data_IF_317291545076
#
_entry.id   IF_317291545076
#
_cell.length_a   1.000
_cell.length_b   1.000
_cell.length_c   1.000
_cell.angle_alpha   90.00
_cell.angle_beta   90.00
_cell.angle_gamma   90.00
#
_symmetry.space_group_name_H-M   'P 1'
#
loop_
_entity.id
_entity.type
_entity.pdbx_description
1 polymer ?
#
# COMPACT_ATOMS: atom_id res chain seq x y z
N UNK A 1 32.28 -39.75 13.04
CA UNK A 1 31.29 -39.66 13.54
C UNK A 1 30.65 -38.57 14.57
N UNK A 2 31.71 -38.03 15.20
CA UNK A 2 31.56 -36.70 16.00
C UNK A 2 31.15 -35.50 15.20
N UNK A 3 30.88 -35.48 14.09
CA UNK A 3 30.48 -34.08 12.87
C UNK A 3 29.52 -34.20 12.64
N UNK A 4 28.99 -35.47 12.69
CA UNK A 4 26.91 -35.41 12.53
C UNK A 4 26.02 -35.42 14.08
N UNK A 5 26.93 -35.47 15.48
CA UNK A 5 26.69 -35.17 16.87
C UNK A 5 26.53 -33.67 17.24
N UNK A 6 27.86 -32.99 16.55
CA UNK A 6 27.82 -31.75 17.13
C UNK A 6 26.79 -30.44 16.13
N UNK A 7 26.76 -31.09 14.93
CA UNK A 7 25.35 -30.30 14.25
C UNK A 7 24.22 -30.92 14.78
N UNK A 8 23.84 -31.76 15.09
CA UNK A 8 22.40 -32.56 15.83
C UNK A 8 22.36 -31.79 17.19
N UNK A 9 23.22 -31.34 18.05
CA UNK A 9 23.05 -30.07 19.45
C UNK A 9 22.78 -29.43 18.96
N UNK A 10 23.86 -28.58 18.32
CA UNK A 10 23.56 -26.86 17.93
C UNK A 10 22.23 -26.98 16.99
N UNK A 11 21.95 -27.99 16.80
CA UNK A 11 20.51 -27.38 16.26
C UNK A 11 19.55 -27.30 17.30
N UNK A 12 19.02 -28.29 18.23
CA UNK A 12 18.62 -28.14 19.55
C UNK A 12 18.47 -26.89 20.05
N UNK A 13 19.85 -26.62 20.32
CA UNK A 13 20.01 -25.60 21.09
C UNK A 13 19.31 -23.93 20.23
N UNK A 14 19.62 -23.42 18.92
CA UNK A 14 19.17 -22.78 18.39
C UNK A 14 17.69 -23.09 18.44
N UNK A 15 17.14 -23.93 18.19
CA UNK A 15 15.47 -24.24 18.31
C UNK A 15 15.05 -23.75 19.51
N UNK A 16 16.07 -24.01 21.01
CA UNK A 16 15.38 -23.42 22.30
C UNK A 16 15.68 -22.86 22.40
N UNK A 17 16.41 -21.74 21.70
CA UNK A 17 16.69 -19.92 21.95
C UNK A 17 15.66 -19.36 21.00
N UNK A 18 15.14 -20.02 19.80
CA UNK A 18 14.14 -19.57 19.41
C UNK A 18 12.82 -19.54 20.44
N UNK A 19 12.37 -20.51 20.37
CA UNK A 19 11.34 -20.61 21.15
C UNK A 19 11.27 -20.09 22.57
N UNK A 20 12.79 -19.91 23.54
CA UNK A 20 12.63 -18.95 24.75
C UNK A 20 12.43 -17.25 24.50
N UNK A 21 12.67 -16.73 23.09
CA UNK A 21 12.93 -15.71 22.65
C UNK A 21 11.66 -15.20 22.41
N UNK A 22 10.87 -16.18 21.65
CA UNK A 22 9.45 -16.27 21.11
C UNK A 22 8.13 -16.50 22.30
N UNK A 23 8.38 -17.02 23.51
CA UNK A 23 7.94 -17.42 24.65
C UNK A 23 8.07 -15.75 25.79
N UNK A 24 9.29 -15.28 25.49
CA UNK A 24 9.72 -13.79 26.19
C UNK A 24 8.86 -12.71 25.06
N UNK A 25 9.12 -12.83 24.22
CA UNK A 25 7.88 -11.18 23.54
C UNK A 25 6.51 -11.63 23.64
N UNK A 26 6.10 -12.76 23.67
CA UNK A 26 4.73 -12.51 24.39
C UNK A 26 4.40 -12.29 25.53
N UNK A 27 5.33 -12.53 26.48
CA UNK A 27 4.99 -12.78 27.79
C UNK A 27 5.02 -11.23 28.03
N UNK A 28 6.12 -10.05 27.35
CA UNK A 28 6.22 -8.75 27.22
C UNK A 28 4.97 -8.00 27.25
N UNK A 29 4.33 -8.72 25.80
CA UNK A 29 3.07 -8.32 25.46
C UNK A 29 1.40 -7.92 26.36
N UNK A 30 1.92 -9.59 27.08
CA UNK A 30 0.62 -9.55 27.59
C UNK A 30 0.84 -8.53 29.53
N UNK A 31 2.15 -8.37 29.74
CA UNK A 31 2.62 -7.21 30.74
C UNK A 31 1.92 -5.79 30.72
N UNK A 32 2.02 -5.17 29.57
CA UNK A 32 2.01 -3.76 28.87
C UNK A 32 0.65 -4.05 28.97
N UNK A 33 -0.35 -5.09 28.92
CA UNK A 33 -1.89 -5.50 28.74
C UNK A 33 -2.50 -4.88 30.21
N UNK A 34 -1.77 -5.51 31.09
CA UNK A 34 -2.34 -5.46 32.72
C UNK A 34 -1.78 -4.63 33.35
N UNK A 35 -0.57 -3.61 33.09
CA UNK A 35 -0.31 -2.51 33.49
C UNK A 35 -1.55 -1.37 32.85
N UNK A 36 -2.48 -0.92 33.44
CA UNK A 36 -3.21 -0.31 33.03
C UNK A 36 -2.98 0.95 33.54
N UNK A 37 -2.63 2.05 32.61
CA UNK A 37 -2.56 3.25 32.88
C UNK A 37 -3.36 3.99 31.84
N UNK A 38 -4.54 3.21 31.83
CA UNK A 38 -5.80 3.93 30.82
C UNK A 38 -6.62 5.00 32.10
N UNK A 39 -6.11 6.03 32.61
CA UNK A 39 -6.72 6.62 33.48
C UNK A 39 -8.68 6.74 32.62
N UNK A 40 -9.41 6.64 33.50
CA UNK A 40 -10.45 6.49 32.82
C UNK A 40 -11.18 7.87 32.34
N UNK A 41 -10.58 8.84 31.61
CA UNK A 41 -11.29 9.68 31.03
C UNK A 41 -12.55 9.45 30.23
N UNK A 42 -13.26 9.47 31.06
CA UNK A 42 -14.79 9.42 30.64
C UNK A 42 -15.18 11.38 30.19
N UNK A 43 -15.65 11.18 29.10
CA UNK A 43 -15.99 12.52 28.49
C UNK A 43 -16.73 12.94 29.25
N UNK A 44 -16.43 14.58 29.50
CA UNK A 44 -17.26 15.33 30.10
C UNK A 44 -18.70 15.95 29.07
N UNK A 45 -19.91 15.81 29.97
CA UNK A 45 -20.89 16.25 29.29
C UNK A 45 -21.03 17.40 28.40
N UNK A 46 -19.79 18.20 28.70
CA UNK A 46 -19.56 19.70 27.73
C UNK A 46 -18.97 18.98 26.72
N UNK A 47 -17.59 18.36 26.58
CA UNK A 47 -16.97 18.02 25.58
C UNK A 47 -18.00 16.92 24.40
N UNK A 48 -18.91 16.03 24.96
CA UNK A 48 -20.27 15.68 23.85
C UNK A 48 -20.56 16.49 23.39
N UNK A 49 -21.23 17.71 23.95
CA UNK A 49 -22.17 18.42 23.17
C UNK A 49 -21.30 19.16 22.33
N UNK A 50 -19.88 19.55 22.36
CA UNK A 50 -18.97 20.00 21.50
C UNK A 50 -18.61 18.99 20.16
N UNK A 51 -18.52 17.97 20.63
CA UNK A 51 -18.55 16.89 18.91
C UNK A 51 -19.84 16.68 18.36
N UNK A 52 -20.73 16.98 19.31
CA UNK A 52 -22.35 17.14 18.05
C UNK A 52 -22.29 18.14 17.73
N UNK A 53 -22.39 19.81 18.08
CA UNK A 53 -22.24 20.95 17.27
C UNK A 53 -21.07 20.37 16.04
N UNK A 54 -20.04 20.09 16.05
CA UNK A 54 -18.84 19.59 15.19
C UNK A 54 -19.34 18.90 14.16
N UNK A 55 -20.34 17.97 14.13
CA UNK A 55 -21.13 16.96 13.19
C UNK A 55 -22.33 17.57 12.58
N UNK A 56 -22.84 18.69 13.31
CA UNK A 56 -23.88 19.49 12.26
C UNK A 56 -23.33 20.35 11.60
N UNK A 57 -22.35 20.95 11.61
CA UNK A 57 -20.94 22.12 10.98
C UNK A 57 -20.84 21.20 9.69
N UNK A 58 -20.53 20.10 9.51
CA UNK A 58 -19.76 19.20 8.78
C UNK A 58 -20.58 19.34 7.69
N UNK A 59 -20.81 19.31 6.24
CA UNK A 59 -22.00 19.38 5.39
C UNK A 59 -21.84 17.68 4.93
N UNK A 60 -22.71 16.82 5.30
CA UNK A 60 -22.89 15.39 5.03
C UNK A 60 -22.99 15.00 3.96
N UNK A 61 -21.71 14.50 2.86
CA UNK A 61 -22.12 13.73 1.87
C UNK A 61 -22.84 12.37 2.27
N UNK A 62 -24.12 12.53 1.82
CA UNK A 62 -24.87 11.28 2.01
C UNK A 62 -24.34 10.18 1.26
N UNK A 63 -23.66 9.65 1.91
CA UNK A 63 -23.11 8.12 1.33
C UNK A 63 -24.39 7.35 1.44
N UNK A 64 -25.57 7.07 0.04
CA UNK A 64 -26.41 5.91 -0.08
C UNK A 64 -26.10 5.21 0.85
N UNK A 65 -27.33 4.41 1.14
CA UNK A 65 -26.91 3.16 1.51
C UNK A 65 -26.36 2.12 0.97
N UNK A 66 -25.65 1.43 1.21
CA UNK A 66 -24.53 0.42 0.30
C UNK A 66 -25.77 -1.21 0.15
N UNK A 67 -26.33 -0.93 -0.86
CA UNK A 67 -26.78 -2.32 -1.50
C UNK A 67 -26.53 -3.49 -0.75
N UNK A 68 -27.30 -3.86 0.12
CA UNK A 68 -27.24 -5.36 0.93
C UNK A 68 -27.06 -6.17 -0.55
N UNK A 69 -26.00 -7.32 -0.33
CA UNK A 69 -25.76 -8.38 -1.23
C UNK A 69 -27.24 -9.19 -1.75
N UNK A 70 -27.25 -9.84 -2.69
CA UNK A 70 -28.50 -10.51 -3.24
C UNK A 70 -28.92 -11.86 -3.00
N UNK A 71 -28.89 -12.51 -1.74
CA UNK A 71 -29.51 -13.33 -1.22
C UNK A 71 -29.21 -14.65 -1.71
N UNK A 72 -28.86 -15.81 -1.16
CA UNK A 72 -28.19 -17.30 -1.79
C UNK A 72 -29.20 -17.80 -2.57
N UNK A 73 -30.40 -17.59 -2.73
CA UNK A 73 -31.72 -18.09 -3.56
C UNK A 73 -31.83 -17.64 -4.74
N UNK A 74 -31.34 -15.93 -4.69
CA UNK A 74 -31.77 -15.30 -6.14
C UNK A 74 -30.64 -15.71 -6.97
N UNK A 75 -29.40 -16.11 -6.64
CA UNK A 75 -28.04 -16.94 -6.90
C UNK A 75 -28.39 -17.94 -7.91
N UNK A 76 -29.36 -19.04 -7.53
CA UNK A 76 -29.70 -20.69 -8.17
C UNK A 76 -30.96 -20.12 -9.38
N UNK A 77 -31.87 -19.11 -9.43
CA UNK A 77 -32.69 -19.19 -10.15
C UNK A 77 -31.91 -18.57 -11.54
N UNK A 78 -31.03 -17.37 -11.59
CA UNK A 78 -29.79 -16.92 -12.80
C UNK A 78 -29.23 -18.05 -13.54
N UNK A 79 -28.66 -19.24 -12.91
CA UNK A 79 -28.38 -20.10 -13.83
C UNK A 79 -29.03 -21.56 -14.51
N UNK A 80 -30.22 -21.25 -14.78
CA UNK A 80 -31.37 -22.46 -14.86
C UNK A 80 -32.07 -21.68 -16.37
N UNK A 81 -32.16 -21.08 -16.75
CA UNK A 81 -32.98 -20.07 -17.58
C UNK A 81 -32.10 -19.57 -19.29
N UNK A 82 -30.85 -20.29 -19.17
CA UNK A 82 -30.09 -19.94 -20.61
C UNK A 82 -28.97 -21.10 -20.92
N UNK A 83 -30.13 -22.10 -21.05
CA UNK A 83 -29.74 -22.90 -21.75
C UNK A 83 -30.73 -23.73 -23.10
N UNK A 84 -31.14 -23.04 -23.83
CA UNK A 84 -32.19 -23.32 -24.98
C UNK A 84 -32.64 -21.83 -25.33
N UNK A 85 -32.82 -21.84 -27.42
CA UNK A 85 -32.85 -20.22 -27.72
C UNK A 85 -31.52 -20.26 -28.34
N UNK A 86 -30.84 -20.75 -29.72
CA UNK A 86 -30.20 -20.54 -30.29
C UNK A 86 -29.45 -21.48 -31.28
N UNK A 87 -30.86 -22.21 -31.88
CA UNK A 87 -30.03 -23.19 -33.13
C UNK A 87 -31.12 -22.87 -33.87
N UNK A 88 -31.71 -21.90 -34.75
CA UNK A 88 -32.38 -21.68 -35.52
C UNK A 88 -32.11 -20.68 -37.02
N UNK A 89 -31.64 -21.48 -37.75
CA UNK A 89 -31.48 -20.99 -39.51
C UNK A 89 -31.02 -19.16 -39.45
N UNK A 90 -29.82 -19.09 -40.21
CA UNK A 90 -29.65 -18.04 -40.66
C UNK A 90 -29.14 -18.46 -42.10
N UNK A 91 -29.72 -18.56 -42.82
CA UNK A 91 -29.36 -19.04 -44.39
C UNK A 91 -29.13 -17.25 -44.84
N UNK A 92 -27.64 -17.16 -45.42
CA UNK A 92 -26.50 -16.20 -45.72
C UNK A 92 -27.28 -16.26 -47.15
N UNK A 93 -28.14 -15.37 -47.35
CA UNK A 93 -28.47 -14.96 -49.19
C UNK A 93 -27.29 -13.69 -49.59
N UNK A 94 -26.53 -14.16 -50.52
CA UNK A 94 -25.82 -12.97 -51.13
C UNK A 94 -26.32 -12.40 -52.04
N UNK A 95 -26.47 -10.98 -51.66
CA UNK A 95 -26.83 -10.04 -52.09
C UNK A 95 -26.61 -8.86 -51.22
N UNK A 96 -26.05 -7.73 -51.81
CA UNK A 96 -26.09 -6.45 -52.32
C UNK A 96 -26.58 -5.13 -50.92
N UNK A 97 -25.67 -4.85 -50.28
CA UNK A 97 -26.05 -3.52 -49.69
C UNK A 97 -24.84 -2.93 -49.07
N UNK A 98 -24.15 -1.77 -50.40
CA UNK A 98 -23.28 -0.54 -50.14
C UNK A 98 -24.09 0.27 -49.14
N UNK A 99 -24.08 -0.21 -47.70
CA UNK A 99 -24.74 0.56 -46.37
C UNK A 99 -23.42 1.15 -45.28
N UNK A 100 -23.23 2.48 -45.31
CA UNK A 100 -22.58 3.00 -44.25
C UNK A 100 -21.63 2.03 -43.04
N UNK A 101 -20.12 1.84 -43.68
CA UNK A 101 -19.36 1.71 -42.50
C UNK A 101 -19.59 3.13 -41.85
N UNK A 102 -20.55 2.47 -40.59
CA UNK A 102 -20.27 3.30 -39.43
C UNK A 102 -18.74 3.06 -38.85
N UNK A 103 -18.06 3.96 -39.25
CA UNK A 103 -17.12 4.12 -38.61
C UNK A 103 -16.73 3.94 -37.22
N UNK A 104 -16.73 3.00 -36.36
CA UNK A 104 -16.00 2.86 -34.77
C UNK A 104 -15.73 3.84 -34.33
N UNK A 105 -16.83 4.69 -33.49
CA UNK A 105 -16.20 5.62 -33.05
C UNK A 105 -15.13 5.88 -32.43
N UNK A 106 -13.86 7.11 -33.03
CA UNK A 106 -12.61 6.86 -32.47
C UNK A 106 -12.85 7.15 -31.21
N UNK A 107 -11.49 5.65 -30.66
CA UNK A 107 -11.95 5.72 -28.81
C UNK A 107 -12.22 6.46 -28.32
N UNK A 108 -13.27 6.12 -27.39
CA UNK A 108 -13.66 6.86 -26.19
C UNK A 108 -12.57 6.99 -25.34
N UNK A 109 -12.32 8.34 -25.61
CA UNK A 109 -11.11 9.23 -24.52
C UNK A 109 -11.70 9.06 -23.23
N UNK A 110 -10.69 7.53 -22.31
CA UNK A 110 -11.38 7.26 -21.07
C UNK A 110 -11.43 8.39 -20.13
N UNK A 111 -12.42 8.14 -19.81
CA UNK A 111 -12.75 9.33 -18.29
C UNK A 111 -11.48 9.41 -17.66
N UNK A 112 -11.20 10.69 -17.69
CA UNK A 112 -10.08 11.16 -16.87
C UNK A 112 -10.33 10.31 -14.99
N UNK A 113 -9.25 10.05 -14.77
CA UNK A 113 -9.72 8.92 -13.40
C UNK A 113 -8.76 9.65 -12.54
N UNK A 114 -9.41 10.23 -11.36
CA UNK A 114 -7.92 10.10 -10.30
C UNK A 114 -7.10 9.81 -10.12
N UNK A 115 -6.28 10.03 -10.40
CA UNK A 115 -4.88 8.94 -10.13
C UNK A 115 -4.18 9.51 -8.18
N UNK A 116 -4.07 8.53 -7.95
CA UNK A 116 -3.54 8.57 -6.40
C UNK A 116 -2.03 7.72 -6.09
N UNK A 117 -1.31 8.11 -5.34
CA UNK A 117 0.20 7.95 -4.96
C UNK A 117 -0.07 7.18 -3.40
N UNK A 118 0.68 5.95 -3.34
CA UNK A 118 1.04 5.54 -2.09
C UNK A 118 2.81 4.82 -2.18
N UNK A 119 3.12 5.37 -0.70
CA UNK A 119 4.12 4.87 -0.84
C UNK A 119 4.58 4.58 0.41
N UNK A 120 5.09 3.03 0.32
CA UNK A 120 5.35 2.15 1.50
C UNK A 120 7.01 1.55 2.06
N UNK A 121 7.39 1.76 3.04
CA UNK A 121 8.51 1.79 3.72
C UNK A 121 8.68 1.28 4.91
N UNK A 122 9.94 0.98 5.32
CA UNK A 122 10.18 -0.07 6.79
C UNK A 122 10.36 1.32 8.13
N UNK A 123 10.07 0.95 8.64
CA UNK A 123 9.59 1.31 9.68
C UNK A 123 11.11 2.03 10.36
N UNK A 124 11.78 0.66 10.00
CA UNK A 124 13.43 1.10 11.05
C UNK A 124 14.48 1.05 10.07
N UNK A 125 15.46 2.49 9.66
CA UNK A 125 16.07 1.97 8.75
C UNK A 125 17.78 1.77 9.70
N UNK A 126 18.27 0.63 8.65
CA UNK A 126 19.73 0.22 9.44
C UNK A 126 20.78 1.28 8.66
N UNK A 127 21.65 1.70 8.84
CA UNK A 127 23.02 2.19 8.10
C UNK A 127 23.62 1.10 7.33
N UNK A 128 24.13 2.02 5.87
CA UNK A 128 24.60 0.60 5.04
C UNK A 128 23.75 -0.45 4.85
N UNK A 129 22.91 -0.71 5.35
CA UNK A 129 21.86 -1.89 4.95
C UNK A 129 21.01 -1.40 3.75
N UNK A 130 20.86 -1.82 2.62
CA UNK A 130 19.82 -1.85 1.51
C UNK A 130 18.60 -2.13 2.10
N UNK A 131 17.12 -1.49 1.45
CA UNK A 131 15.96 -2.20 1.63
C UNK A 131 15.23 -1.42 0.70
N UNK A 132 13.92 -1.59 0.81
CA UNK A 132 12.88 -1.70 -0.94
C UNK A 132 12.00 -0.26 0.05
N UNK A 133 12.04 0.46 -0.78
CA UNK A 133 10.77 1.46 -0.62
C UNK A 133 10.17 0.92 -1.90
N UNK A 134 8.63 0.59 -1.29
CA UNK A 134 7.75 0.85 -3.01
C UNK A 134 6.82 2.25 -3.02
N UNK A 135 6.73 2.40 -4.07
CA UNK A 135 6.04 3.89 -4.85
C UNK A 135 4.96 3.02 -5.68
N UNK A 136 3.53 3.41 -5.38
CA UNK A 136 2.67 3.03 -6.10
C UNK A 136 2.56 4.14 -6.95
N UNK A 137 1.67 4.02 -7.98
CA UNK A 137 0.90 5.05 -9.04
C UNK A 137 -0.99 4.16 -9.01
N UNK A 138 -1.18 4.42 -8.81
CA UNK A 138 -3.05 3.70 -9.21
C UNK A 138 -4.22 4.48 -9.44
N UNK A 139 -5.03 4.14 -9.95
CA UNK A 139 -6.63 4.66 -10.18
C UNK A 139 -7.36 3.86 -9.63
N UNK A 140 -8.86 4.56 -9.33
CA UNK A 140 -9.87 3.43 -8.95
C UNK A 140 -9.55 2.56 -7.98
N UNK A 141 -10.93 1.85 -7.79
CA UNK A 141 -10.79 0.66 -7.14
C UNK A 141 -10.71 -0.63 -7.05
N UNK A 142 -10.19 -0.75 -8.35
CA UNK A 142 -9.48 -2.13 -9.39
C UNK A 142 -7.83 -1.85 -8.90
N UNK A 143 -7.39 -1.03 -9.22
CA UNK A 143 -6.01 -0.39 -9.41
C UNK A 143 -5.75 -0.40 -7.23
N UNK A 144 -6.39 0.28 -6.66
CA UNK A 144 -6.59 -0.03 -5.04
C UNK A 144 -5.86 -1.10 -4.41
N UNK A 145 -7.19 -2.45 -5.21
CA UNK A 145 -6.75 -3.49 -4.97
C UNK A 145 -5.77 -4.13 -5.13
N UNK A 146 -5.17 -3.80 -6.81
CA UNK A 146 -3.72 -4.41 -7.23
C UNK A 146 -2.94 -4.09 -6.30
N UNK A 147 -2.81 -2.38 -5.85
CA UNK A 147 -1.55 -2.13 -4.83
C UNK A 147 -1.63 -2.76 -3.74
N UNK A 148 -2.61 -2.62 -2.95
CA UNK A 148 -2.72 -3.81 -1.65
C UNK A 148 -2.50 -5.10 -1.71
N UNK A 149 -2.60 -5.92 -2.97
CA UNK A 149 -2.30 -7.52 -3.12
C UNK A 149 -1.21 -7.87 -3.23
N UNK A 150 -0.48 -6.75 -4.79
CA UNK A 150 1.48 -6.83 -4.60
C UNK A 150 1.92 -6.58 -3.59
N UNK A 151 1.95 -5.51 -2.95
CA UNK A 151 2.42 -5.10 -1.55
C UNK A 151 2.00 -6.17 -0.40
N UNK A 152 1.44 -6.86 -0.09
CA UNK A 152 1.07 -7.92 0.61
C UNK A 152 1.95 -9.27 0.18
N UNK A 153 2.23 -9.59 -1.57
CA UNK A 153 2.89 -10.43 -1.53
C UNK A 153 4.85 -10.03 -1.37
N UNK A 154 5.06 -8.77 -1.83
CA UNK A 154 6.41 -8.38 -2.01
C UNK A 154 6.97 -8.23 -0.30
N UNK A 155 6.13 -7.64 0.35
CA UNK A 155 6.87 -7.40 1.83
C UNK A 155 7.50 -8.68 2.68
N UNK A 156 8.49 -8.68 2.82
CA UNK A 156 9.49 -9.72 3.33
C UNK A 156 9.01 -9.88 4.64
N UNK A 157 8.60 -8.57 5.32
CA UNK A 157 8.53 -8.78 6.87
C UNK A 157 7.34 -8.49 7.43
N UNK A 158 6.63 -8.81 8.71
CA UNK A 158 5.04 -8.42 8.93
C UNK A 158 4.49 -7.27 8.70
N UNK A 159 3.31 -6.86 8.64
CA UNK A 159 2.86 -5.47 8.15
C UNK A 159 3.43 -4.03 8.76
N UNK A 160 3.40 -4.39 10.50
CA UNK A 160 3.34 -3.54 11.17
C UNK A 160 5.16 -3.14 10.94
N UNK A 161 6.05 -3.55 10.45
CA UNK A 161 7.33 -2.88 10.20
C UNK A 161 7.23 -2.46 8.66
N UNK A 162 6.14 -1.82 8.07
CA UNK A 162 6.33 -0.99 7.39
C UNK A 162 4.92 0.13 7.78
N UNK A 163 5.46 1.57 6.95
CA UNK A 163 4.55 2.63 7.42
C UNK A 163 4.59 2.78 5.79
N UNK A 164 3.11 3.96 5.88
CA UNK A 164 2.63 4.15 4.58
C UNK A 164 2.03 5.39 4.50
N UNK A 165 2.40 6.40 3.56
CA UNK A 165 1.52 7.56 3.21
C UNK A 165 1.21 7.95 1.77
N UNK A 166 -0.11 8.91 1.35
CA UNK A 166 -0.70 8.76 0.23
C UNK A 166 -1.13 9.80 0.39
N UNK A 167 -0.89 10.23 -1.09
CA UNK A 167 -1.30 11.39 -1.95
C UNK A 167 -1.97 11.49 -2.94
N UNK A 168 -2.87 12.46 -3.63
CA UNK A 168 -3.38 12.68 -4.82
C UNK A 168 -3.24 13.34 -5.57
N UNK A 169 -2.73 12.97 -7.12
CA UNK A 169 -2.38 13.86 -8.18
C UNK A 169 -3.22 15.08 -8.02
N UNK A 170 -2.50 16.21 -8.20
CA UNK A 170 -3.07 17.74 -8.47
C UNK A 170 -4.09 17.70 -9.39
N UNK A 171 -3.74 16.93 -10.58
CA UNK A 171 -4.16 17.31 -11.81
C UNK A 171 -4.70 15.88 -12.57
N UNK A 172 -5.61 15.60 -13.40
CA UNK A 172 -5.95 14.41 -14.29
C UNK A 172 -4.70 14.20 -15.16
N UNK A 173 -4.80 13.05 -14.84
CA UNK A 173 -3.95 12.11 -15.78
C UNK A 173 -3.64 11.29 -16.84
N UNK A 174 -3.93 11.57 -18.13
CA UNK A 174 -4.62 10.64 -18.97
C UNK A 174 -3.23 9.51 -19.20
N UNK A 175 -3.95 8.26 -19.61
CA UNK A 175 -3.33 7.02 -19.96
C UNK A 175 -2.38 7.34 -21.17
N UNK A 176 -0.98 6.90 -20.94
CA UNK A 176 0.22 6.84 -22.06
C UNK A 176 1.10 7.79 -21.69
N UNK A 177 0.81 8.70 -20.22
CA UNK A 177 1.53 9.63 -20.11
C UNK A 177 2.75 9.44 -19.16
N UNK A 178 3.90 9.83 -19.48
CA UNK A 178 5.01 9.58 -18.57
C UNK A 178 5.00 9.98 -17.27
N UNK A 179 4.93 9.42 -16.19
CA UNK A 179 5.46 9.82 -15.11
C UNK A 179 6.77 9.65 -14.58
N UNK A 180 7.47 10.74 -14.11
CA UNK A 180 9.11 10.45 -13.07
C UNK A 180 8.69 10.87 -11.77
N UNK A 181 9.62 9.23 -11.42
CA UNK A 181 8.78 9.51 -9.86
C UNK A 181 10.58 9.36 -9.17
N UNK A 182 10.48 10.38 -8.14
CA UNK A 182 12.14 10.99 -7.74
C UNK A 182 11.47 10.95 -6.02
N UNK A 183 12.40 9.55 -5.47
CA UNK A 183 12.45 9.74 -4.17
C UNK A 183 13.79 10.47 -3.56
N UNK A 184 13.39 11.51 -2.42
CA UNK A 184 14.73 11.97 -1.64
C UNK A 184 14.47 11.70 -0.26
N UNK A 185 15.81 11.83 0.28
CA UNK A 185 15.94 11.82 1.97
C UNK A 185 17.04 12.07 1.85
N UNK A 186 17.37 12.99 2.92
CA UNK A 186 18.66 13.62 3.41
C UNK A 186 19.93 12.58 3.75
N UNK A 187 21.22 11.94 3.47
CA UNK A 187 21.75 11.07 3.97
C UNK A 187 21.80 10.00 3.85
N UNK A 188 20.70 9.77 2.74
CA UNK A 188 20.15 8.51 1.94
C UNK A 188 20.51 8.28 0.78
N UNK A 189 20.79 7.25 0.27
CA UNK A 189 20.98 6.56 -1.61
C UNK A 189 20.00 6.20 -2.21
N UNK A 190 19.49 6.26 -3.06
CA UNK A 190 18.65 5.51 -3.83
C UNK A 190 18.90 5.01 -4.90
N UNK A 191 18.30 3.74 -5.20
CA UNK A 191 19.01 3.15 -6.16
C UNK A 191 17.50 2.51 -7.03
N UNK A 192 16.95 2.91 -8.31
CA UNK A 192 17.77 3.59 -9.08
C UNK A 192 17.31 5.20 -8.38
N UNK A 193 18.06 6.58 -9.02
CA UNK A 193 17.71 7.47 -8.11
C UNK A 193 16.53 8.39 -8.22
N UNK A 194 16.09 7.79 -9.65
CA UNK A 194 14.52 7.95 -10.50
C UNK A 194 14.09 7.00 -11.12
N UNK A 195 13.00 7.30 -11.57
CA UNK A 195 12.22 5.87 -12.77
C UNK A 195 11.19 7.02 -13.19
N UNK A 196 11.42 5.94 -14.13
CA UNK A 196 10.09 6.75 -15.17
C UNK A 196 9.11 5.27 -15.46
N UNK A 197 7.77 5.90 -15.67
CA UNK A 197 6.66 4.69 -15.66
C UNK A 197 6.08 5.11 -17.11
N UNK A 198 5.24 4.81 -17.83
CA UNK A 198 4.17 5.05 -18.63
C UNK A 198 3.03 4.49 -18.45
N UNK A 199 2.11 5.56 -18.02
CA UNK A 199 0.84 5.52 -16.93
C UNK A 199 -0.05 4.44 -18.08
N UNK A 200 -0.16 3.45 -18.55
CA UNK A 200 -1.21 2.36 -19.54
C UNK A 200 -2.31 1.59 -18.09
N UNK A 201 -1.70 1.30 -17.21
CA UNK A 201 -2.71 0.47 -16.53
C UNK A 201 -2.71 0.93 -14.81
N UNK A 202 -3.69 0.20 -14.57
CA UNK A 202 -5.05 0.73 -13.35
C UNK A 202 -3.96 0.78 -12.26
N UNK A 203 -2.67 0.36 -12.13
CA UNK A 203 -1.73 0.57 -11.06
C UNK A 203 -0.42 0.34 -11.74
N UNK A 204 0.89 1.11 -10.99
CA UNK A 204 2.00 0.76 -11.30
C UNK A 204 2.74 0.99 -10.21
N UNK A 205 4.15 0.13 -9.82
CA UNK A 205 4.70 -0.17 -8.43
C UNK A 205 6.31 0.70 -9.24
N UNK A 206 7.17 1.23 -8.13
CA UNK A 206 8.24 1.73 -9.42
C UNK A 206 8.81 1.36 -7.61
N UNK A 207 9.84 0.32 -7.75
CA UNK A 207 10.74 -0.03 -6.73
C UNK A 207 12.14 0.65 -6.93
N UNK A 208 12.62 1.09 -5.35
CA UNK A 208 13.47 1.77 -4.72
C UNK A 208 14.23 0.79 -4.06
N UNK A 209 15.86 1.23 -4.05
CA UNK A 209 16.37 0.57 -3.18
C UNK A 209 17.12 1.69 -2.66
N UNK A 210 17.08 1.58 -1.41
CA UNK A 210 17.33 2.93 -0.28
C UNK A 210 18.13 2.62 0.76
N UNK A 211 19.55 3.20 1.30
CA UNK A 211 20.41 3.03 1.84
C UNK A 211 20.73 4.32 2.47
N UNK A 212 20.62 4.41 4.08
CA UNK A 212 20.87 5.24 5.13
C UNK A 212 22.94 5.24 5.11
N UNK A 213 23.17 6.78 4.61
CA UNK A 213 24.58 6.52 4.91
C UNK A 213 24.85 6.60 6.44
N UNK A 214 24.12 7.45 7.33
CA UNK A 214 24.12 7.77 8.43
C UNK A 214 23.36 7.56 8.93
N UNK A 215 22.97 6.91 10.41
CA UNK A 215 21.72 6.79 11.51
C UNK A 215 20.83 8.14 10.91
N UNK A 216 19.48 8.11 11.28
CA UNK A 216 18.30 9.09 10.09
C UNK A 216 17.85 9.61 11.47
N UNK A 217 17.56 10.62 11.99
CA UNK A 217 17.29 10.78 13.28
C UNK A 217 15.63 12.31 12.89
N UNK A 218 14.87 11.05 12.68
CA UNK A 218 13.42 11.61 12.44
C UNK A 218 13.32 12.68 11.11
N UNK A 219 14.35 12.47 9.69
CA UNK A 219 14.45 12.97 8.63
C UNK A 219 13.30 12.53 8.12
N UNK A 220 12.70 13.55 7.07
CA UNK A 220 11.87 14.01 6.32
C UNK A 220 12.14 13.92 5.13
N UNK A 221 11.76 12.15 4.57
CA UNK A 221 11.91 12.00 3.23
C UNK A 221 10.68 12.70 2.51
N UNK A 222 10.77 12.62 1.15
CA UNK A 222 9.64 13.03 -0.02
C UNK A 222 10.00 12.18 -1.26
N UNK A 223 8.82 11.73 -1.93
CA UNK A 223 8.26 11.13 -3.23
C UNK A 223 7.77 12.38 -3.79
N UNK A 224 8.50 12.73 -4.76
CA UNK A 224 7.80 13.36 -5.63
C UNK A 224 7.51 13.20 -7.02
N UNK A 225 6.57 13.44 -8.06
CA UNK A 225 6.06 12.97 -9.25
C UNK A 225 5.43 13.81 -9.93
N UNK A 226 6.11 13.85 -11.58
CA UNK A 226 6.27 14.59 -12.39
C UNK A 226 6.17 14.27 -13.72
N UNK A 227 5.08 15.34 -14.49
CA UNK A 227 4.86 15.12 -15.88
C UNK A 227 5.39 16.18 -16.31
N UNK A 228 6.17 15.44 -17.41
CA UNK A 228 7.64 16.66 -18.05
C UNK A 228 8.09 17.43 -16.77
N UNK A 229 8.05 19.08 -16.88
CA UNK A 229 8.50 20.06 -15.65
C UNK A 229 7.76 19.77 -14.62
N UNK A 230 6.34 19.32 -14.76
CA UNK A 230 5.04 19.97 -13.87
C UNK A 230 5.29 18.77 -13.06
N UNK A 231 5.64 19.50 -11.59
CA UNK A 231 4.95 18.72 -10.14
C UNK A 231 3.59 18.17 -10.30
N UNK A 232 3.16 16.73 -9.74
CA UNK A 232 2.28 16.79 -9.88
C UNK A 232 0.97 15.95 -9.11
N UNK A 233 2.33 16.05 -7.96
CA UNK A 233 2.19 15.81 -6.48
C UNK A 233 3.16 15.23 -6.01
N UNK A 234 3.10 15.31 -4.55
CA UNK A 234 4.40 14.96 -3.45
C UNK A 234 3.35 13.94 -2.31
N UNK A 235 4.26 13.29 -1.67
CA UNK A 235 4.46 12.95 -0.29
C UNK A 235 5.54 12.46 0.34
N UNK A 236 4.91 13.08 2.03
CA UNK A 236 6.18 13.08 2.97
C UNK A 236 6.06 11.91 3.15
N UNK A 237 7.64 11.05 3.61
CA UNK A 237 7.14 10.03 4.75
C UNK A 237 8.63 10.59 5.96
N UNK A 238 8.15 9.72 6.98
CA UNK A 238 8.71 10.31 7.97
C UNK A 238 9.95 8.52 8.35
N UNK A 239 10.96 8.89 9.17
CA UNK A 239 11.73 7.61 9.50
C UNK A 239 11.23 8.30 11.19
N UNK A 240 11.24 6.92 11.78
CA UNK A 240 10.88 7.01 13.33
C UNK A 240 12.47 6.15 13.73
N UNK A 241 13.23 7.35 13.74
CA UNK A 241 14.82 6.97 14.89
C UNK A 241 14.42 5.81 15.77
N UNK A 242 14.70 4.56 15.71
CA UNK A 242 14.59 3.78 16.79
C UNK A 242 15.98 4.22 18.26
N UNK A 243 15.00 4.94 18.88
CA UNK A 243 15.52 5.30 20.15
C UNK A 243 16.37 4.64 21.35
N UNK A 244 16.86 3.42 20.57
CA UNK A 244 17.11 2.32 21.34
C UNK A 244 18.76 1.64 21.18
N UNK A 245 19.38 2.31 20.14
CA UNK A 245 20.85 2.03 19.51
C UNK A 245 22.14 2.95 20.61
N UNK A 246 21.64 4.06 21.48
CA UNK A 246 22.65 4.58 22.06
C UNK A 246 23.02 4.15 23.39
N UNK A 247 22.88 2.95 23.76
CA UNK A 247 23.31 2.73 24.97
C UNK A 247 24.46 1.68 24.85
N UNK A 248 25.23 1.64 23.84
CA UNK A 248 26.45 0.77 23.82
C UNK A 248 28.23 1.02 23.62
N UNK A 249 28.28 2.56 23.58
CA UNK A 249 29.81 2.59 23.19
C UNK A 249 30.75 3.35 24.43
N UNK A 250 29.97 3.24 25.79
CA UNK A 250 30.58 3.52 27.48
C UNK A 250 31.10 2.75 27.70
N UNK A 251 32.03 1.90 27.17
CA UNK A 251 32.87 1.38 28.31
C UNK A 251 33.88 0.41 27.84
N UNK A 252 35.23 1.04 27.92
CA UNK A 252 35.93 0.95 27.56
C UNK A 252 37.39 1.71 27.00
N UNK A 253 37.54 2.26 28.03
CA UNK A 253 38.91 3.16 28.74
C UNK A 253 39.31 3.04 29.89
N UNK A 254 39.36 2.05 30.76
CA UNK A 254 40.06 1.84 32.11
C UNK A 254 41.10 0.61 31.92
#
# INVERSE_FOLDING_TARGET
>A
MDILIYLGIGIVILVAILIWRFIKRRTLFYRAKKEGTVADARPTLEEKKEWKEREEEQPCFKISPLRSPPSRKERKKRKKGKRRENLSSFSISVGQAAARRKTPPPHELTASESVRFRAFWPCKMFPDAWQSLFVYIFSGEEGHRGVQSDFRRRKTAPADSYDFSSSSACQDIRRGTEILVCPELEGARFNPPFAKVIWLEDWHCVEFRMQAERPLNADRGRVAFYVGPVLIGEMIYYETADALSLSGVLEATT
#
